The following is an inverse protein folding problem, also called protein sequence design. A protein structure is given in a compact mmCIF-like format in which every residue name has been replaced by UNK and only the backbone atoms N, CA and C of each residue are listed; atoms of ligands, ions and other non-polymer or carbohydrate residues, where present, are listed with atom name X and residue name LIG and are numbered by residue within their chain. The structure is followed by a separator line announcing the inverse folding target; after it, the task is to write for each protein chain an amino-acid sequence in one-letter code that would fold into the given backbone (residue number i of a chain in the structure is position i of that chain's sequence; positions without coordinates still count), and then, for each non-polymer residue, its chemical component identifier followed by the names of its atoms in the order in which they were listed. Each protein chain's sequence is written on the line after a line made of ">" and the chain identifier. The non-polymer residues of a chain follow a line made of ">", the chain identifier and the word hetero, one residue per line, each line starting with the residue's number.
data_IF_907416344811
#
_entry.id   IF_907416344811
#
_cell.length_a   1.000
_cell.length_b   1.000
_cell.length_c   1.000
_cell.angle_alpha   90.00
_cell.angle_beta   90.00
_cell.angle_gamma   90.00
#
_symmetry.space_group_name_H-M   'P 1'
#
loop_
_entity.id
_entity.type
_entity.pdbx_description
1 polymer ?
#
# COMPACT_ATOMS: atom_id res chain seq x y z
N UNK A 1 8.49 -5.77 26.82
CA UNK A 1 7.16 -5.41 26.35
C UNK A 1 6.82 -6.90 26.15
N UNK A 2 5.36 -7.19 26.63
CA UNK A 2 4.87 -8.68 26.41
C UNK A 2 3.65 -8.47 25.52
N UNK A 3 4.13 -9.23 24.35
CA UNK A 3 3.76 -9.54 23.38
C UNK A 3 2.36 -10.50 23.43
N UNK A 4 1.22 -9.60 22.91
CA UNK A 4 -0.22 -10.80 22.98
C UNK A 4 0.06 -11.68 21.51
N UNK A 5 0.75 -12.90 21.80
CA UNK A 5 0.57 -13.90 20.94
C UNK A 5 -0.51 -14.56 19.85
N UNK A 6 -2.08 -13.88 20.11
CA UNK A 6 -2.69 -14.55 19.44
C UNK A 6 -3.96 -13.62 18.17
N UNK A 7 -3.05 -12.79 18.22
CA UNK A 7 -4.35 -11.91 17.35
C UNK A 7 -3.01 -11.14 15.99
N UNK A 8 -2.01 -12.05 15.68
CA UNK A 8 -1.10 -11.17 14.78
C UNK A 8 -0.70 -11.78 12.83
N UNK A 9 -1.68 -12.78 13.08
CA UNK A 9 -1.28 -13.88 11.99
C UNK A 9 -2.20 -14.17 10.80
N UNK A 10 -2.96 -13.56 10.81
CA UNK A 10 -4.41 -13.43 9.71
C UNK A 10 -4.47 -12.61 8.88
N UNK A 11 -4.07 -10.96 8.87
CA UNK A 11 -4.30 -9.89 7.97
C UNK A 11 -3.28 -10.12 6.92
N UNK A 12 -3.34 -10.00 5.89
CA UNK A 12 -2.63 -10.38 4.37
C UNK A 12 -3.26 -8.76 3.97
N UNK A 13 -2.10 -8.17 3.13
CA UNK A 13 -2.06 -6.50 2.71
C UNK A 13 -1.35 -6.28 1.43
N UNK A 14 -2.01 -5.58 1.19
CA UNK A 14 -1.20 -5.13 -0.56
C UNK A 14 -0.65 -3.71 0.08
N UNK A 15 0.83 -2.95 0.17
CA UNK A 15 1.04 -1.94 0.15
C UNK A 15 1.87 -1.37 -1.34
N UNK A 16 0.92 0.14 -1.11
CA UNK A 16 1.34 0.94 -2.24
C UNK A 16 2.33 1.69 -2.10
N UNK A 17 3.37 1.76 -2.88
CA UNK A 17 4.65 2.71 -2.62
C UNK A 17 4.44 3.79 -3.50
N UNK A 18 5.23 4.67 -3.05
CA UNK A 18 6.15 5.83 -4.29
C UNK A 18 7.84 5.35 -4.07
N UNK A 19 7.91 4.30 -4.42
CA UNK A 19 9.40 4.28 -4.58
C UNK A 19 10.54 4.83 -5.43
N UNK A 20 11.68 4.85 -4.69
CA UNK A 20 12.66 6.04 -5.47
C UNK A 20 13.40 5.68 -6.43
N UNK A 21 13.56 4.57 -6.49
CA UNK A 21 14.50 2.93 -6.87
C UNK A 21 13.61 2.32 -8.05
N UNK A 22 12.58 1.80 -7.61
CA UNK A 22 11.48 0.32 -7.92
C UNK A 22 10.97 1.25 -9.14
N UNK A 23 10.87 0.43 -10.27
CA UNK A 23 9.86 1.00 -11.86
C UNK A 23 8.71 0.55 -11.04
N UNK A 24 7.57 1.56 -12.11
CA UNK A 24 6.03 1.36 -11.27
C UNK A 24 5.54 -0.02 -12.14
N UNK A 25 4.95 0.06 -11.13
CA UNK A 25 4.45 -2.06 -12.03
C UNK A 25 5.59 -2.72 -10.68
N UNK A 26 6.29 -2.66 -10.58
CA UNK A 26 7.85 -3.34 -9.55
C UNK A 26 6.95 -3.65 -7.97
N UNK A 27 6.91 -5.29 -8.12
CA UNK A 27 6.10 -5.65 -7.03
C UNK A 27 7.20 -6.80 -6.53
N UNK A 28 7.46 -6.58 -4.75
CA UNK A 28 8.36 -7.87 -4.18
C UNK A 28 7.43 -8.14 -2.94
N UNK A 29 7.91 -9.31 -2.15
CA UNK A 29 7.46 -9.07 -1.06
C UNK A 29 7.77 -8.08 0.56
N UNK A 30 7.44 -8.03 1.08
CA UNK A 30 7.30 -7.11 2.26
C UNK A 30 8.40 -7.45 3.14
N UNK A 31 9.91 -6.68 3.50
CA UNK A 31 10.77 -7.42 4.45
C UNK A 31 10.42 -7.24 6.02
N UNK A 32 8.96 -6.48 6.10
CA UNK A 32 9.06 -6.93 7.75
C UNK A 32 7.95 -7.84 7.75
N UNK A 33 6.95 -7.92 7.28
CA UNK A 33 5.39 -8.67 7.02
C UNK A 33 5.35 -9.68 6.04
N UNK A 34 5.91 -11.12 6.14
CA UNK A 34 6.08 -11.81 4.78
C UNK A 34 4.38 -11.71 4.63
N UNK A 35 3.37 -11.61 4.81
CA UNK A 35 1.92 -11.97 4.33
C UNK A 35 1.49 -10.50 3.94
N UNK A 36 2.43 -9.48 3.59
CA UNK A 36 1.92 -8.08 2.68
C UNK A 36 3.30 -8.28 1.52
N UNK A 37 2.59 -7.85 0.26
CA UNK A 37 2.97 -7.56 -0.72
C UNK A 37 3.42 -6.22 -0.91
N UNK A 38 4.09 -6.07 -1.14
CA UNK A 38 4.47 -4.25 -1.95
C UNK A 38 4.32 -4.29 -3.38
N UNK A 39 3.83 -3.12 -3.87
CA UNK A 39 3.84 -2.69 -5.33
C UNK A 39 3.99 -1.22 -5.65
N UNK A 40 5.33 -0.76 -6.36
CA UNK A 40 4.98 0.43 -6.52
C UNK A 40 4.33 1.04 -7.59
N UNK A 41 3.52 2.38 -7.01
CA UNK A 41 2.43 2.96 -7.88
C UNK A 41 3.06 4.00 -8.48
N UNK A 42 4.20 4.48 -8.30
CA UNK A 42 4.71 5.75 -9.03
C UNK A 42 6.35 5.31 -8.47
N UNK A 43 7.08 6.03 -9.07
CA UNK A 43 8.81 6.22 -8.97
C UNK A 43 9.22 7.27 -9.28
N UNK A 44 10.34 7.80 -8.25
CA UNK A 44 11.54 9.15 -8.79
C UNK A 44 10.83 10.13 -7.98
N UNK A 45 11.58 10.73 -7.79
CA UNK A 45 11.15 12.32 -7.48
C UNK A 45 10.30 13.36 -8.54
N UNK A 46 9.17 12.92 -8.61
CA UNK A 46 8.29 13.44 -9.46
C UNK A 46 7.48 14.72 -8.54
N UNK A 47 7.34 15.58 -8.94
CA UNK A 47 6.78 16.64 -9.05
C UNK A 47 6.06 16.90 -7.32
N UNK A 48 7.02 16.90 -6.53
CA UNK A 48 6.36 17.41 -5.22
C UNK A 48 5.44 18.75 -5.10
N UNK A 49 5.82 19.55 -5.63
CA UNK A 49 4.51 20.32 -5.89
C UNK A 49 2.80 20.59 -6.49
N UNK A 50 3.00 19.47 -6.83
CA UNK A 50 1.43 19.16 -7.65
C UNK A 50 0.58 18.08 -6.69
N UNK A 51 -0.53 18.14 -6.69
CA UNK A 51 -1.11 17.08 -6.47
C UNK A 51 -1.81 15.58 -6.91
N UNK A 52 -0.91 14.39 -6.70
CA UNK A 52 -0.95 13.43 -7.24
C UNK A 52 -2.22 12.76 -7.11
N UNK A 53 -2.74 12.52 -8.28
CA UNK A 53 -4.06 11.00 -7.75
C UNK A 53 -3.85 9.92 -7.72
N UNK A 54 -4.25 8.41 -7.08
CA UNK A 54 -4.00 7.22 -7.55
C UNK A 54 -4.89 6.78 -7.03
N UNK A 55 -5.74 5.60 -8.29
CA UNK A 55 -6.77 5.02 -8.34
C UNK A 55 -6.75 3.96 -8.63
N UNK A 56 -6.46 2.37 -8.03
CA UNK A 56 -5.87 1.47 -8.16
C UNK A 56 -7.76 0.31 -7.89
N UNK A 57 -7.99 -1.11 -8.69
CA UNK A 57 -8.82 -1.72 -8.23
C UNK A 57 -8.22 -2.88 -7.43
N UNK A 58 -8.53 -2.54 -5.86
CA UNK A 58 -8.13 -3.19 -4.96
C UNK A 58 -8.23 -4.59 -4.79
N UNK A 59 -9.59 -4.93 -5.49
CA UNK A 59 -9.83 -6.15 -5.51
C UNK A 59 -8.42 -7.28 -6.49
N UNK A 60 -8.75 -6.73 -7.61
CA UNK A 60 -7.99 -7.01 -8.70
C UNK A 60 -6.11 -7.47 -8.38
N UNK A 61 -5.73 -6.10 -7.24
CA UNK A 61 -4.38 -6.26 -6.70
C UNK A 61 -4.54 -7.14 -5.84
N UNK A 62 -5.40 -7.69 -5.16
CA UNK A 62 -5.10 -8.55 -3.32
C UNK A 62 -5.44 -9.65 -4.36
N UNK A 63 -6.12 -10.19 -5.25
CA UNK A 63 -6.57 -11.35 -5.81
C UNK A 63 -5.29 -11.67 -6.42
N UNK A 64 -4.55 -11.12 -7.07
CA UNK A 64 -3.24 -11.40 -8.10
C UNK A 64 -1.79 -11.59 -7.38
N UNK A 65 -2.18 -10.54 -6.06
CA UNK A 65 -0.92 -11.29 -4.89
C UNK A 65 -1.16 -11.83 -4.13
N UNK A 66 -2.42 -12.60 -3.48
CA UNK A 66 -2.85 -13.42 -2.85
C UNK A 66 -3.52 -14.34 -3.09
N UNK A 67 -4.35 -14.50 -4.54
CA UNK A 67 -4.43 -15.68 -5.07
C UNK A 67 -6.11 -15.92 -4.46
N UNK A 68 -6.50 -14.77 -3.44
CA UNK A 68 -8.11 -14.86 -3.47
C UNK A 68 -7.97 -13.43 -3.79
N UNK A 69 -9.91 -12.90 -4.11
CA UNK A 69 -10.54 -12.28 -4.07
C UNK A 69 -10.77 -11.59 -2.36
N UNK A 70 -10.89 -10.60 -1.86
CA UNK A 70 -11.16 -10.18 -0.43
C UNK A 70 -12.56 -9.93 -0.72
N UNK A 71 -13.29 -10.55 0.70
CA UNK A 71 -14.61 -10.16 0.71
C UNK A 71 -14.99 -8.73 1.26
N UNK A 72 -13.93 -8.69 2.22
CA UNK A 72 -14.52 -6.69 2.31
C UNK A 72 -12.87 -6.65 2.76
N UNK A 73 -12.20 -5.17 2.93
CA UNK A 73 -11.31 -4.15 3.40
C UNK A 73 -11.41 -4.44 4.93
N UNK A 74 -10.72 -4.39 5.64
CA UNK A 74 -10.86 -4.85 7.30
C UNK A 74 -10.27 -2.96 7.68
N UNK A 75 -9.46 -1.92 7.27
CA UNK A 75 -8.59 -1.58 7.29
C UNK A 75 -7.99 -0.48 6.04
N UNK A 76 -7.51 0.71 5.61
CA UNK A 76 -7.06 1.59 4.95
C UNK A 76 -6.09 1.97 6.13
N UNK A 77 -4.81 2.20 5.73
CA UNK A 77 -3.85 2.97 6.70
C UNK A 77 -2.99 3.53 5.27
N UNK A 78 -2.53 5.03 5.28
CA UNK A 78 -1.72 5.82 4.68
C UNK A 78 -0.52 6.18 5.71
N UNK A 79 0.86 5.92 5.49
CA UNK A 79 1.16 6.55 5.91
C UNK A 79 2.75 7.44 4.95
N UNK A 80 3.24 8.42 5.33
CA UNK A 80 4.36 9.22 4.67
C UNK A 80 5.37 8.64 6.00
N UNK A 81 6.27 7.40 5.29
CA UNK A 81 7.16 6.61 5.83
C UNK A 81 8.76 7.74 5.93
N UNK A 82 9.72 7.81 6.92
CA UNK A 82 11.19 8.20 6.48
C UNK A 82 11.83 7.44 7.53
N UNK A 83 11.52 6.31 8.15
CA UNK A 83 12.44 5.49 9.07
C UNK A 83 13.42 5.43 8.83
N UNK A 84 13.64 4.87 7.62
CA UNK A 84 15.19 3.97 6.49
C UNK A 84 15.79 4.53 5.84
N UNK A 85 15.41 6.01 6.02
CA UNK A 85 16.22 7.08 5.38
C UNK A 85 16.99 8.26 5.83
N UNK A 86 17.19 8.38 7.43
CA UNK A 86 17.69 9.18 7.95
C UNK A 86 16.71 11.19 7.31
N UNK A 87 15.94 10.76 6.62
CA UNK A 87 15.26 12.03 5.35
C UNK A 87 13.96 12.76 6.49
N UNK A 88 13.46 13.71 6.24
CA UNK A 88 12.34 14.25 6.71
C UNK A 88 11.62 14.28 5.46
N UNK A 89 10.34 13.68 5.61
CA UNK A 89 9.19 13.52 4.52
C UNK A 89 8.13 14.44 5.23
N UNK A 90 7.27 15.04 4.72
CA UNK A 90 5.77 15.95 4.84
C UNK A 90 5.05 15.40 3.69
N UNK A 91 3.94 14.94 3.87
CA UNK A 91 2.62 14.81 2.66
C UNK A 91 1.60 15.07 3.05
N UNK A 92 0.30 15.64 2.55
CA UNK A 92 -0.75 16.61 2.22
C UNK A 92 -1.36 15.35 1.80
N UNK A 93 -2.78 14.96 2.19
CA UNK A 93 -3.58 13.82 1.75
C UNK A 93 -5.01 14.20 1.72
N UNK A 94 -5.56 14.14 0.73
CA UNK A 94 -6.97 14.78 0.67
C UNK A 94 -7.56 13.29 -0.62
N UNK A 95 -9.02 13.39 -0.21
CA UNK A 95 -10.35 12.48 -1.04
C UNK A 95 -10.02 11.24 -1.14
N UNK A 96 -9.88 10.59 0.09
CA UNK A 96 -9.94 9.09 0.00
C UNK A 96 -11.16 8.86 -0.16
N UNK A 97 -11.47 8.12 -0.79
CA UNK A 97 -12.63 7.17 -1.11
C UNK A 97 -12.33 6.04 -1.53
N UNK A 98 -13.57 5.27 -1.54
CA UNK A 98 -13.73 3.99 -1.67
C UNK A 98 -14.83 3.99 -2.22
N UNK A 99 -14.41 3.41 -3.80
CA UNK A 99 -16.16 3.29 -4.61
C UNK A 99 -16.20 1.18 -5.52
N UNK A 100 -17.56 1.33 -4.79
CA UNK A 100 -17.98 0.15 -5.01
C UNK A 100 -17.83 -0.71 -6.53
N UNK A 101 -17.52 -1.75 -7.27
CA UNK A 101 -17.23 -1.89 -8.06
C UNK A 101 -18.33 -1.45 -8.86
N UNK A 102 -19.03 -1.17 -10.01
CA UNK A 102 -20.18 -0.80 -10.19
C UNK A 102 -19.99 -2.74 -11.18
N UNK A 103 -21.88 -2.88 -10.75
CA UNK A 103 -22.11 -3.97 -11.38
C UNK A 103 -22.93 -4.15 -12.26
N UNK A 104 -22.29 -4.39 -13.25
CA UNK A 104 -23.23 -4.55 -14.79
C UNK A 104 -24.04 -5.54 -14.41
#
# INVERSE_FOLDING_TARGET
>A
MREHSILRWRTRAVNYVWSQQSEVGANWPNPFAKQAHMLATRSGKQESDQWQTETRDLQADFENFHGQAPDKINAIAIMTDCDNSNSSASASYRRIRLHARDTD
#
